data_IF_663757778341
#
_entry.id   IF_663757778341
#
_cell.length_a   1.000
_cell.length_b   1.000
_cell.length_c   1.000
_cell.angle_alpha   90.00
_cell.angle_beta   90.00
_cell.angle_gamma   90.00
#
_symmetry.space_group_name_H-M   'P 1'
#
loop_
_entity.id
_entity.type
_entity.pdbx_description
1 polymer ?
#
# COMPACT_ATOMS: atom_id res chain seq x y z
N UNK A 1 90.96 24.35 -14.85
CA UNK A 1 89.99 23.56 -15.59
C UNK A 1 89.17 22.51 -15.16
N UNK A 2 90.20 21.59 -14.41
CA UNK A 2 89.79 20.21 -13.37
C UNK A 2 87.60 20.94 -12.35
N UNK A 3 88.41 21.78 -11.33
CA UNK A 3 87.35 22.78 -10.51
C UNK A 3 86.38 23.16 -11.36
N UNK A 4 86.20 23.49 -12.76
CA UNK A 4 85.33 24.08 -13.15
C UNK A 4 84.64 22.85 -14.12
N UNK A 5 84.94 21.98 -14.36
CA UNK A 5 83.98 20.73 -14.88
C UNK A 5 83.54 19.98 -13.80
N UNK A 6 83.92 19.50 -12.69
CA UNK A 6 83.61 19.62 -11.29
C UNK A 6 82.16 19.84 -11.10
N UNK A 7 82.22 21.29 -10.83
CA UNK A 7 81.25 22.70 -10.59
C UNK A 7 79.95 22.00 -12.20
N UNK A 8 80.35 21.93 -12.85
CA UNK A 8 79.18 21.88 -14.31
C UNK A 8 78.43 20.69 -14.16
N UNK A 9 79.29 19.56 -13.55
CA UNK A 9 78.97 18.41 -13.40
C UNK A 9 77.41 18.51 -12.19
N UNK A 10 78.23 18.97 -11.27
CA UNK A 10 77.11 19.05 -9.76
C UNK A 10 75.86 19.75 -10.44
N UNK A 11 75.78 21.32 -10.55
CA UNK A 11 74.89 21.95 -11.43
C UNK A 11 73.85 21.49 -12.47
N UNK A 12 74.50 20.05 -13.23
CA UNK A 12 73.32 19.65 -14.32
C UNK A 12 72.86 18.53 -13.18
N UNK A 13 73.58 18.26 -12.59
CA UNK A 13 72.75 16.73 -11.65
C UNK A 13 72.22 17.25 -10.56
N UNK A 14 71.89 18.39 -10.03
CA UNK A 14 71.02 19.22 -9.10
C UNK A 14 69.90 19.72 -10.40
N UNK A 15 70.33 20.16 -11.05
CA UNK A 15 69.21 20.70 -11.92
C UNK A 15 68.16 19.45 -12.45
N UNK A 16 68.96 18.12 -12.88
CA UNK A 16 68.09 16.88 -13.18
C UNK A 16 67.30 16.54 -11.79
N UNK A 17 67.72 16.52 -11.32
CA UNK A 17 66.75 16.06 -9.47
C UNK A 17 65.83 17.33 -9.36
N UNK A 18 65.89 18.39 -9.78
CA UNK A 18 65.17 19.27 -9.54
C UNK A 18 63.93 19.25 -10.61
N UNK A 19 64.16 18.93 -11.65
CA UNK A 19 63.56 18.34 -13.26
C UNK A 19 62.38 17.26 -12.90
N UNK A 20 63.12 16.52 -12.25
CA UNK A 20 62.40 15.07 -11.54
C UNK A 20 61.71 15.24 -10.15
N UNK A 21 61.80 15.92 -9.51
CA UNK A 21 60.88 16.45 -8.53
C UNK A 21 59.37 17.15 -8.85
N UNK A 22 60.04 17.65 -9.50
CA UNK A 22 58.69 19.11 -10.52
C UNK A 22 57.86 18.00 -11.45
N UNK A 23 58.65 17.07 -11.99
CA UNK A 23 57.81 16.19 -13.03
C UNK A 23 57.12 15.23 -11.84
N UNK A 24 57.41 14.68 -10.94
CA UNK A 24 56.63 13.59 -10.05
C UNK A 24 55.69 14.60 -9.41
N UNK A 25 55.96 15.92 -8.85
CA UNK A 25 54.53 16.40 -8.20
C UNK A 25 53.56 16.98 -9.09
N UNK A 26 54.24 17.15 -10.43
CA UNK A 26 52.65 17.33 -11.61
C UNK A 26 52.43 16.51 -11.99
N UNK A 27 52.71 14.60 -12.02
CA UNK A 27 51.89 14.02 -12.21
C UNK A 27 51.11 13.06 -10.44
N UNK A 28 51.82 13.83 -9.93
CA UNK A 28 51.05 13.35 -8.29
C UNK A 28 49.78 14.37 -8.45
N UNK A 29 49.73 15.73 -8.59
CA UNK A 29 48.87 16.36 -8.47
C UNK A 29 47.97 16.65 -9.94
N UNK A 30 48.33 15.89 -10.96
CA UNK A 30 47.42 15.58 -12.02
C UNK A 30 46.70 14.16 -11.53
N UNK A 31 47.12 13.17 -11.05
CA UNK A 31 46.63 11.91 -10.60
C UNK A 31 45.33 12.41 -9.67
N UNK A 32 45.91 13.40 -8.26
CA UNK A 32 45.01 13.65 -7.16
C UNK A 32 43.67 14.39 -8.47
N UNK A 33 44.02 15.30 -8.77
CA UNK A 33 42.87 15.84 -9.60
C UNK A 33 41.60 15.06 -10.53
N UNK A 34 42.62 14.15 -11.19
CA UNK A 34 41.51 13.15 -11.88
C UNK A 34 40.63 12.30 -10.67
N UNK A 35 41.38 12.20 -9.92
CA UNK A 35 40.69 10.88 -8.72
C UNK A 35 39.45 11.60 -8.31
N UNK A 36 39.89 13.10 -7.80
CA UNK A 36 39.09 14.12 -7.56
C UNK A 36 37.34 14.26 -8.39
N UNK A 37 37.91 14.37 -9.37
CA UNK A 37 36.90 14.76 -11.00
C UNK A 37 36.09 13.70 -10.78
N UNK A 38 36.73 12.26 -10.98
CA UNK A 38 36.26 10.65 -10.66
C UNK A 38 34.85 10.58 -9.89
N UNK A 39 35.49 11.09 -8.44
CA UNK A 39 34.91 10.84 -7.14
C UNK A 39 33.62 11.40 -7.28
N UNK A 40 33.71 13.12 -7.48
CA UNK A 40 32.98 14.21 -8.03
C UNK A 40 31.15 13.62 -9.11
N UNK A 41 32.06 13.49 -10.04
CA UNK A 41 31.44 12.68 -11.18
C UNK A 41 30.22 11.50 -10.62
N UNK A 42 30.90 10.57 -9.65
CA UNK A 42 30.19 9.06 -9.26
C UNK A 42 29.17 9.82 -8.43
N UNK A 43 29.32 11.28 -7.77
CA UNK A 43 28.41 11.54 -6.82
C UNK A 43 27.06 12.08 -6.97
N UNK A 44 27.61 13.02 -8.17
CA UNK A 44 26.97 13.71 -8.91
C UNK A 44 25.83 12.71 -10.13
N UNK A 45 25.92 11.48 -10.91
CA UNK A 45 25.55 10.86 -10.93
C UNK A 45 24.14 10.07 -9.98
N UNK A 46 24.77 9.69 -8.76
CA UNK A 46 24.08 9.04 -7.99
C UNK A 46 22.83 10.39 -7.09
N UNK A 47 23.05 11.59 -7.01
CA UNK A 47 22.38 12.67 -6.96
C UNK A 47 21.20 13.01 -7.87
N UNK A 48 21.90 12.84 -9.18
CA UNK A 48 21.16 12.35 -10.63
C UNK A 48 20.07 11.28 -10.12
N UNK A 49 20.40 10.18 -10.40
CA UNK A 49 19.43 8.85 -10.05
C UNK A 49 18.38 9.21 -9.09
N UNK A 50 18.62 9.37 -7.91
CA UNK A 50 18.15 9.79 -6.61
C UNK A 50 17.01 10.78 -7.25
N UNK A 51 17.68 11.83 -7.43
CA UNK A 51 16.58 13.53 -7.77
C UNK A 51 15.67 13.14 -9.33
N UNK A 52 15.71 11.49 -9.96
CA UNK A 52 15.03 11.14 -10.64
C UNK A 52 13.42 11.11 -10.24
N UNK A 53 13.45 10.18 -8.95
CA UNK A 53 12.25 9.75 -8.56
C UNK A 53 11.49 11.27 -7.87
N UNK A 54 12.51 12.06 -7.95
CA UNK A 54 11.68 13.47 -7.53
C UNK A 54 10.76 14.59 -8.74
N UNK A 55 9.51 14.71 -8.43
CA UNK A 55 8.74 15.97 -9.84
C UNK A 55 9.63 17.12 -9.29
N UNK A 56 10.00 17.58 -8.05
CA UNK A 56 10.15 18.85 -7.79
C UNK A 56 11.48 18.73 -6.73
N UNK A 57 12.33 19.65 -6.71
CA UNK A 57 13.50 19.19 -5.52
C UNK A 57 13.87 20.82 -5.67
N UNK A 58 13.60 21.85 -4.13
CA UNK A 58 13.72 22.96 -3.85
C UNK A 58 14.82 23.03 -2.71
N UNK A 59 15.58 23.78 -2.62
CA UNK A 59 16.40 24.17 -1.83
C UNK A 59 15.78 25.59 -0.97
N UNK A 60 15.04 25.51 0.45
CA UNK A 60 14.31 26.18 1.33
C UNK A 60 15.31 26.99 2.18
N UNK A 61 15.81 28.62 2.18
CA UNK A 61 16.48 29.00 3.38
C UNK A 61 15.83 29.64 4.24
N UNK A 62 15.23 29.00 5.33
CA UNK A 62 14.29 29.74 6.23
C UNK A 62 14.91 30.66 6.84
N UNK A 63 16.11 31.27 7.22
CA UNK A 63 16.26 32.21 7.67
C UNK A 63 16.39 33.40 6.97
N UNK A 64 16.07 33.36 5.53
CA UNK A 64 16.16 34.06 4.76
C UNK A 64 14.44 34.70 4.28
N UNK A 65 14.47 33.50 4.42
CA UNK A 65 12.67 33.12 3.86
C UNK A 65 12.84 33.51 2.43
N UNK A 66 14.04 32.53 1.62
CA UNK A 66 14.30 32.63 0.01
C UNK A 66 14.07 30.90 -0.41
N UNK A 67 13.92 30.78 -1.57
CA UNK A 67 14.07 29.59 -2.10
C UNK A 67 14.76 29.47 -3.83
N UNK A 68 15.40 28.50 -4.43
CA UNK A 68 16.25 27.83 -4.80
C UNK A 68 15.74 26.57 -5.27
N UNK A 69 15.60 26.63 -6.58
CA UNK A 69 15.06 25.59 -7.47
C UNK A 69 16.16 24.96 -8.12
N UNK A 70 16.10 23.41 -7.56
CA UNK A 70 17.22 22.42 -8.06
C UNK A 70 16.65 21.85 -9.42
N UNK A 71 15.32 21.36 -9.27
CA UNK A 71 14.64 20.47 -10.02
C UNK A 71 13.50 20.97 -10.14
N UNK A 72 12.80 20.90 -11.51
CA UNK A 72 11.18 21.03 -11.37
C UNK A 72 10.78 20.86 -13.06
N UNK A 73 9.84 20.91 -13.57
CA UNK A 73 9.48 20.92 -14.56
C UNK A 73 9.11 22.21 -15.29
N UNK A 74 9.53 22.76 -16.51
CA UNK A 74 9.14 23.81 -17.59
C UNK A 74 7.86 24.36 -17.06
N UNK A 75 6.87 23.78 -16.85
CA UNK A 75 5.53 24.74 -16.41
C UNK A 75 5.77 25.34 -15.36
N UNK A 76 6.47 24.08 -13.89
CA UNK A 76 6.46 24.66 -12.15
C UNK A 76 7.19 25.68 -12.56
N UNK A 77 8.21 25.83 -13.41
CA UNK A 77 9.46 27.42 -13.70
C UNK A 77 8.77 28.45 -13.88
N UNK A 78 7.73 28.24 -14.92
CA UNK A 78 6.98 29.54 -15.36
C UNK A 78 6.26 30.08 -14.37
N UNK A 79 4.99 28.36 -13.63
CA UNK A 79 4.49 29.15 -12.65
C UNK A 79 5.19 29.83 -11.39
N UNK A 80 6.48 29.23 -11.35
CA UNK A 80 6.71 30.31 -9.87
C UNK A 80 7.45 31.70 -10.15
N UNK A 81 7.60 31.80 -12.05
CA UNK A 81 8.03 33.35 -12.08
C UNK A 81 9.52 33.80 -11.41
N UNK A 82 9.44 34.73 -11.13
CA UNK A 82 10.26 35.29 -10.01
C UNK A 82 10.25 35.69 -8.91
N UNK A 83 9.44 35.10 -8.54
CA UNK A 83 9.08 34.97 -6.95
C UNK A 83 10.24 34.41 -6.09
N UNK A 84 10.42 35.14 -5.24
CA UNK A 84 11.94 34.73 -4.10
C UNK A 84 11.42 34.73 -2.84
N UNK A 85 10.63 34.97 -2.60
CA UNK A 85 9.74 34.34 -1.06
C UNK A 85 9.28 33.30 -0.78
N UNK A 86 10.02 32.39 -0.12
CA UNK A 86 9.23 31.10 0.43
C UNK A 86 7.78 31.08 0.67
N UNK A 87 7.39 31.94 1.40
CA UNK A 87 5.81 32.25 1.68
C UNK A 87 4.94 32.52 0.90
N UNK A 88 5.48 33.50 -0.03
CA UNK A 88 4.38 33.86 -0.62
C UNK A 88 4.31 32.83 -2.26
N UNK A 89 5.45 32.04 -2.39
CA UNK A 89 5.25 31.26 -2.96
C UNK A 89 4.49 29.93 -2.62
N UNK A 90 4.56 29.36 -1.73
CA UNK A 90 3.80 28.43 -1.29
C UNK A 90 2.59 28.85 -0.73
N UNK A 91 2.09 30.07 -0.36
CA UNK A 91 0.77 30.45 -0.63
C UNK A 91 0.18 30.34 -1.94
N UNK A 92 1.34 30.87 -2.49
CA UNK A 92 0.36 31.19 -4.29
C UNK A 92 -0.03 29.04 -4.94
N UNK A 93 1.32 28.68 -4.34
CA UNK A 93 0.94 27.15 -4.52
C UNK A 93 -0.28 26.31 -4.09
N UNK A 94 -0.75 26.64 -2.83
CA UNK A 94 -1.56 26.03 -1.89
C UNK A 94 -3.12 26.79 -2.41
N UNK A 95 -2.84 27.89 -3.26
CA UNK A 95 -4.22 28.60 -3.24
C UNK A 95 -4.31 28.15 -4.94
N UNK A 96 -3.79 27.56 -5.82
CA UNK A 96 -3.74 27.46 -7.18
C UNK A 96 -3.82 25.73 -7.74
N UNK A 97 -2.99 24.91 -6.49
CA UNK A 97 -2.65 24.09 -7.13
C UNK A 97 -3.66 22.37 -6.19
N UNK A 98 -3.39 22.94 -5.45
CA UNK A 98 -3.72 22.08 -3.85
C UNK A 98 -5.32 21.81 -4.05
N UNK A 99 -5.76 21.04 -3.96
CA UNK A 99 -7.52 20.73 -3.79
C UNK A 99 -8.53 21.36 -3.04
N UNK A 100 -8.99 22.04 -2.65
CA UNK A 100 -9.86 22.82 -1.52
C UNK A 100 -10.02 22.09 -0.13
N UNK A 101 -9.84 21.38 -0.02
CA UNK A 101 -9.91 20.18 0.60
C UNK A 101 -9.09 20.00 1.67
N UNK A 102 -7.74 20.01 0.98
CA UNK A 102 -6.58 19.75 1.10
C UNK A 102 -5.79 21.30 1.84
N UNK A 103 -5.88 22.06 1.53
CA UNK A 103 -5.44 23.27 1.68
C UNK A 103 -4.83 23.77 2.74
N UNK A 104 -5.72 23.82 3.51
CA UNK A 104 -5.36 23.90 5.47
C UNK A 104 -4.46 23.07 5.81
N UNK A 105 -4.47 21.37 5.88
CA UNK A 105 -3.92 20.25 5.51
C UNK A 105 -2.40 21.07 5.17
N UNK A 106 -1.78 21.21 3.97
CA UNK A 106 -0.52 21.50 3.01
C UNK A 106 -0.40 22.75 3.70
N UNK A 107 -0.85 23.91 3.92
CA UNK A 107 -0.41 25.35 4.48
C UNK A 107 -0.03 24.88 5.76
N UNK A 108 -0.46 24.22 6.54
CA UNK A 108 0.12 23.63 8.04
C UNK A 108 1.52 23.01 8.10
N UNK A 109 1.28 22.42 6.98
CA UNK A 109 2.72 21.68 6.86
C UNK A 109 3.71 22.24 5.95
N UNK A 110 3.26 23.25 4.92
CA UNK A 110 5.23 23.96 4.76
C UNK A 110 4.61 25.65 4.58
N UNK A 111 4.27 26.15 6.09
CA UNK A 111 4.57 27.15 6.75
C UNK A 111 5.63 27.38 7.01
N UNK A 112 6.63 28.31 5.96
CA UNK A 112 7.51 28.46 6.47
C UNK A 112 7.84 29.04 8.05
N UNK A 113 6.57 29.78 8.60
CA UNK A 113 7.25 30.51 9.95
C UNK A 113 6.99 29.39 10.91
N UNK A 114 6.79 28.21 10.74
CA UNK A 114 6.83 27.38 11.79
C UNK A 114 7.96 26.04 11.68
N UNK A 115 8.17 25.96 10.20
CA UNK A 115 9.16 24.76 9.21
C UNK A 115 10.16 24.67 10.42
N UNK A 116 10.97 25.53 11.05
CA UNK A 116 12.49 25.32 11.60
C UNK A 116 12.47 24.56 13.19
N UNK A 117 11.03 25.25 13.13
CA UNK A 117 10.92 24.51 14.78
C UNK A 117 10.15 22.77 14.73
N UNK A 118 9.29 22.52 13.81
CA UNK A 118 8.86 21.58 13.43
C UNK A 118 9.77 20.22 12.62
N UNK A 119 10.71 20.56 12.10
CA UNK A 119 12.38 20.06 11.15
C UNK A 119 13.17 19.88 12.64
N UNK A 120 13.07 20.27 13.84
CA UNK A 120 13.76 20.26 14.75
C UNK A 120 14.00 18.82 15.28
N UNK A 121 15.21 18.39 15.13
CA UNK A 121 15.41 16.72 15.99
C UNK A 121 14.65 15.57 15.34
N UNK A 122 14.27 15.70 13.69
CA UNK A 122 13.51 14.90 12.76
C UNK A 122 14.54 15.14 11.84
N UNK A 123 14.60 13.73 11.52
CA UNK A 123 15.33 14.01 9.81
C UNK A 123 14.44 14.04 8.86
N UNK A 124 13.25 13.73 8.79
CA UNK A 124 12.45 14.40 7.70
C UNK A 124 10.86 14.72 8.17
N UNK A 125 10.24 15.27 7.44
CA UNK A 125 8.93 15.51 7.84
C UNK A 125 8.04 15.51 6.39
N UNK A 126 7.00 14.03 6.31
CA UNK A 126 6.27 14.03 4.92
C UNK A 126 4.69 13.96 5.15
N UNK A 127 4.12 14.20 4.24
CA UNK A 127 2.74 15.05 3.84
C UNK A 127 2.42 14.38 2.36
N UNK A 128 1.25 13.55 2.13
CA UNK A 128 0.73 13.11 1.27
C UNK A 128 -0.13 14.01 0.63
N UNK A 129 -1.03 15.00 -0.28
CA UNK A 129 -1.84 16.22 -0.87
C UNK A 129 -2.23 15.51 -2.37
N UNK A 130 -2.97 16.19 -2.36
CA UNK A 130 -4.11 16.12 -3.77
C UNK A 130 -3.50 17.12 -4.33
N UNK A 131 -3.50 17.02 -5.45
CA UNK A 131 -2.91 19.01 -6.32
C UNK A 131 -3.07 18.53 -7.80
N UNK A 132 -4.20 19.51 -7.94
CA UNK A 132 -4.72 19.65 -9.46
C UNK A 132 -6.14 19.05 -8.95
N UNK A 133 -6.86 17.68 -10.02
CA UNK A 133 -7.91 16.85 -9.99
C UNK A 133 -7.37 15.31 -10.00
N UNK A 134 -7.50 14.64 -9.10
CA UNK A 134 -6.93 13.71 -8.81
C UNK A 134 -5.78 13.22 -9.00
N UNK A 135 -4.66 13.98 -8.30
CA UNK A 135 -2.86 13.68 -9.04
C UNK A 135 -2.65 14.13 -7.44
N UNK A 136 -2.17 12.36 -6.87
CA UNK A 136 -1.16 12.55 -5.41
C UNK A 136 0.10 12.93 -5.58
N UNK A 137 0.42 14.04 -4.18
CA UNK A 137 1.75 13.35 -4.75
C UNK A 137 2.28 13.76 -2.88
N UNK A 138 3.25 12.83 -2.73
CA UNK A 138 4.02 12.88 -1.70
C UNK A 138 5.31 14.09 -1.57
N UNK A 139 4.62 14.76 -0.44
CA UNK A 139 5.84 16.08 -0.14
C UNK A 139 6.97 15.61 0.99
N UNK A 140 7.77 15.81 1.26
CA UNK A 140 9.05 15.26 2.05
C UNK A 140 9.78 16.77 2.43
N UNK A 141 10.08 17.26 3.59
CA UNK A 141 10.98 18.37 3.92
C UNK A 141 12.12 17.79 4.76
N UNK A 142 13.54 17.64 4.32
CA UNK A 142 14.15 17.05 5.07
C UNK A 142 15.68 18.44 5.08
N UNK A 143 15.75 18.33 6.52
CA UNK A 143 16.45 19.28 7.37
C UNK A 143 18.05 19.34 6.58
N UNK A 144 18.70 20.20 6.21
CA UNK A 144 19.93 20.53 5.51
C UNK A 144 21.02 21.13 6.63
N UNK A 145 20.80 22.29 6.80
CA UNK A 145 21.67 23.00 7.86
C UNK A 145 20.86 23.70 8.90
N UNK A 146 22.04 23.63 9.89
CA UNK A 146 21.90 23.63 11.47
C UNK A 146 22.98 24.69 11.45
N UNK A 147 22.26 26.04 12.50
CA UNK A 147 23.25 27.16 13.39
C UNK A 147 23.77 26.59 14.43
N UNK A 148 25.19 26.89 14.85
CA UNK A 148 25.56 26.77 15.92
C UNK A 148 24.70 26.58 17.38
N UNK A 149 23.98 26.68 17.41
CA UNK A 149 23.01 26.19 18.47
C UNK A 149 22.15 24.75 17.94
N UNK A 150 22.29 24.59 16.91
CA UNK A 150 21.33 23.19 16.06
C UNK A 150 19.90 23.39 15.37
N UNK A 151 19.39 25.14 15.75
CA UNK A 151 18.42 25.29 15.19
C UNK A 151 18.42 25.23 13.30
N UNK A 152 17.06 24.38 12.36
CA UNK A 152 17.24 24.11 11.45
C UNK A 152 17.14 25.45 10.42
N UNK A 153 18.46 25.76 9.80
CA UNK A 153 18.17 27.17 8.69
C UNK A 153 18.03 27.02 7.69
N UNK A 154 18.19 25.70 6.55
CA UNK A 154 17.60 25.08 5.20
C UNK A 154 16.97 24.05 5.67
N UNK A 155 16.13 23.85 4.43
CA UNK A 155 15.26 22.84 4.18
C UNK A 155 15.07 22.41 2.90
N UNK A 156 15.66 21.23 2.65
CA UNK A 156 15.03 20.63 0.83
C UNK A 156 13.73 19.93 1.13
N UNK A 157 13.21 20.70 0.28
CA UNK A 157 11.56 20.10 -0.16
C UNK A 157 11.75 19.18 -1.27
N UNK A 158 10.92 18.04 -1.12
CA UNK A 158 10.84 17.41 -2.21
C UNK A 158 9.56 16.77 -2.50
N UNK A 159 8.98 17.20 -4.06
CA UNK A 159 7.69 16.39 -4.18
C UNK A 159 7.89 15.07 -4.93
N UNK A 160 7.08 14.01 -5.15
CA UNK A 160 6.78 12.92 -5.86
C UNK A 160 5.49 12.54 -6.33
N UNK A 161 5.10 12.28 -7.44
CA UNK A 161 3.68 12.08 -7.72
C UNK A 161 3.45 10.52 -7.41
N UNK A 162 2.21 10.34 -6.86
CA UNK A 162 2.21 9.23 -6.50
C UNK A 162 0.79 8.40 -6.53
N UNK A 163 0.05 9.18 -7.42
CA UNK A 163 -0.82 8.92 -8.12
C UNK A 163 -1.56 7.27 -8.22
N UNK A 164 -0.38 6.68 -8.80
CA UNK A 164 -0.65 5.39 -9.25
C UNK A 164 -0.66 4.47 -8.23
N UNK A 165 0.11 4.37 -7.04
CA UNK A 165 0.38 4.01 -5.90
C UNK A 165 -1.16 3.93 -4.89
N UNK A 166 -1.16 5.54 -5.14
CA UNK A 166 -2.43 6.05 -4.49
C UNK A 166 -3.59 5.32 -4.77
N UNK A 167 -4.23 5.28 -6.30
CA UNK A 167 -4.80 4.67 -6.60
C UNK A 167 -5.10 2.75 -6.89
N UNK A 168 -4.04 2.41 -6.44
CA UNK A 168 -3.89 1.30 -6.29
C UNK A 168 -4.20 0.53 -5.13
N UNK A 169 -3.88 1.66 -4.04
CA UNK A 169 -3.73 1.14 -2.75
C UNK A 169 -5.89 1.71 -2.13
N UNK A 170 -5.96 2.74 -2.93
CA UNK A 170 -7.80 2.40 -3.43
C UNK A 170 -8.34 1.59 -3.68
N UNK A 171 -8.03 0.67 -4.94
CA UNK A 171 -8.79 0.04 -5.27
C UNK A 171 -8.43 -1.87 -4.60
N UNK A 172 -7.65 -1.95 -3.96
CA UNK A 172 -7.36 -2.39 -2.67
C UNK A 172 -8.06 -2.51 -1.77
N UNK A 173 -8.44 -1.47 -1.02
CA UNK A 173 -9.11 -1.13 0.26
C UNK A 173 -10.57 -1.52 -0.04
N UNK A 174 -10.90 -0.86 -1.98
CA UNK A 174 -12.24 -1.22 -2.21
C UNK A 174 -12.82 -2.46 -2.01
N UNK A 175 -11.95 -3.79 -2.92
CA UNK A 175 -11.82 -5.05 -3.23
C UNK A 175 -12.21 -5.53 -2.02
N UNK A 176 -11.19 -5.22 -0.80
CA UNK A 176 -11.19 -5.78 0.80
C UNK A 176 -12.46 -5.76 1.38
N UNK A 177 -13.18 -4.54 0.88
CA UNK A 177 -14.32 -3.62 2.24
C UNK A 177 -16.00 -4.90 1.15
N UNK A 178 -15.57 -4.88 -0.33
CA UNK A 178 -16.51 -6.29 -0.72
C UNK A 178 -16.57 -7.24 -0.43
N UNK A 179 -14.53 -7.82 -0.20
CA UNK A 179 -15.03 -9.19 0.46
C UNK A 179 -15.56 -9.53 1.90
N UNK A 180 -14.69 -8.49 2.56
CA UNK A 180 -15.75 -8.74 3.78
C UNK A 180 -17.06 -8.73 3.79
N UNK A 181 -17.76 -7.62 3.20
CA UNK A 181 -19.11 -7.75 3.34
C UNK A 181 -19.75 -9.02 2.48
N UNK A 182 -19.00 -9.47 1.69
CA UNK A 182 -19.36 -10.70 1.04
C UNK A 182 -19.36 -11.87 1.73
N UNK A 183 -18.69 -11.86 2.93
CA UNK A 183 -17.84 -12.79 3.70
C UNK A 183 -19.30 -12.95 4.96
N UNK A 184 -19.20 -11.48 5.49
CA UNK A 184 -20.53 -11.31 6.32
C UNK A 184 -21.82 -12.08 6.49
N UNK A 185 -22.31 -11.62 4.79
CA UNK A 185 -23.30 -11.99 4.64
C UNK A 185 -23.87 -13.57 4.21
N UNK A 186 -22.74 -14.25 3.95
CA UNK A 186 -22.50 -15.70 3.87
C UNK A 186 -22.48 -16.43 5.08
N UNK A 187 -21.72 -15.87 6.03
CA UNK A 187 -22.04 -15.90 7.62
C UNK A 187 -23.53 -15.77 8.38
N UNK A 188 -24.26 -14.81 7.90
CA UNK A 188 -25.35 -14.84 8.24
C UNK A 188 -26.45 -15.30 7.49
N UNK A 189 -26.58 -15.93 6.46
CA UNK A 189 -27.06 -16.64 5.83
C UNK A 189 -26.89 -18.44 6.14
N UNK A 190 -25.92 -18.44 6.51
CA UNK A 190 -24.81 -19.83 7.19
C UNK A 190 -25.68 -20.00 8.37
N UNK A 191 -26.15 -18.42 9.71
CA UNK A 191 -26.55 -18.71 10.87
C UNK A 191 -27.87 -19.16 10.87
N UNK A 192 -28.71 -18.03 9.57
CA UNK A 192 -30.18 -18.27 9.56
C UNK A 192 -30.39 -19.96 9.01
N UNK A 193 -29.80 -20.19 8.15
CA UNK A 193 -29.97 -22.14 7.61
C UNK A 193 -29.97 -22.90 9.07
N UNK A 194 -28.65 -22.91 9.59
CA UNK A 194 -28.57 -23.34 11.20
C UNK A 194 -29.62 -23.76 12.04
N UNK A 195 -30.12 -22.33 12.19
CA UNK A 195 -31.27 -21.89 12.70
C UNK A 195 -32.59 -22.39 12.72
N UNK A 196 -32.89 -22.74 11.26
CA UNK A 196 -34.56 -23.32 10.46
C UNK A 196 -33.98 -24.73 10.39
N UNK A 197 -32.82 -25.17 10.35
CA UNK A 197 -32.74 -26.60 10.31
C UNK A 197 -32.65 -27.37 12.21
N UNK A 198 -32.09 -26.33 12.64
CA UNK A 198 -32.66 -26.96 14.16
C UNK A 198 -33.89 -26.57 14.61
N UNK A 199 -34.68 -26.01 14.13
CA UNK A 199 -36.24 -26.03 14.31
C UNK A 199 -36.87 -27.02 13.79
N UNK A 200 -36.63 -27.21 12.09
CA UNK A 200 -37.04 -28.77 11.37
C UNK A 200 -36.66 -29.24 11.90
N UNK A 201 -35.64 -30.02 12.31
CA UNK A 201 -35.18 -31.11 12.97
C UNK A 201 -35.77 -31.51 14.42
N UNK A 202 -36.16 -30.53 15.20
CA UNK A 202 -36.83 -30.44 16.43
C UNK A 202 -38.43 -30.68 16.58
N UNK A 203 -39.08 -30.42 15.88
CA UNK A 203 -40.25 -30.94 15.20
C UNK A 203 -40.43 -32.03 14.92
N UNK A 204 -40.25 -33.08 14.32
CA UNK A 204 -40.42 -34.25 14.01
C UNK A 204 -39.60 -35.05 15.15
N UNK A 205 -38.89 -34.90 15.71
CA UNK A 205 -38.37 -35.49 17.07
C UNK A 205 -39.23 -35.10 18.14
N UNK A 206 -40.03 -33.83 18.42
CA UNK A 206 -40.86 -33.70 18.99
C UNK A 206 -42.35 -34.86 19.15
N UNK A 207 -42.34 -34.55 17.69
CA UNK A 207 -43.78 -35.84 17.65
C UNK A 207 -43.59 -37.43 17.21
N UNK A 208 -42.28 -37.83 17.14
CA UNK A 208 -42.20 -38.95 17.80
C UNK A 208 -42.42 -39.15 18.90
N UNK A 209 -41.43 -38.13 20.04
CA UNK A 209 -41.33 -38.31 21.58
C UNK A 209 -42.96 -38.24 21.86
N UNK A 210 -44.02 -37.46 21.56
CA UNK A 210 -45.08 -37.55 21.99
C UNK A 210 -46.02 -38.55 21.56
N UNK A 211 -45.29 -39.12 20.24
CA UNK A 211 -46.63 -40.12 19.62
C UNK A 211 -45.68 -41.37 20.74
N UNK A 212 -44.82 -41.57 21.09
CA UNK A 212 -44.35 -42.53 22.46
C UNK A 212 -44.99 -42.80 23.21
N UNK A 213 -45.07 -41.42 23.87
CA UNK A 213 -46.02 -41.38 25.08
C UNK A 213 -47.44 -41.58 25.49
N UNK A 214 -47.94 -41.05 23.86
CA UNK A 214 -49.35 -42.00 23.41
C UNK A 214 -49.28 -42.86 23.37
N UNK A 215 -48.65 -43.62 22.96
CA UNK A 215 -48.48 -45.05 22.47
C UNK A 215 -48.57 -45.99 24.02
N UNK A 216 -47.85 -45.52 24.33
CA UNK A 216 -47.62 -46.41 26.29
C UNK A 216 -49.07 -46.25 27.05
N UNK A 217 -49.79 -44.97 26.56
CA UNK A 217 -51.41 -44.75 27.64
C UNK A 217 -52.09 -45.47 26.70
N UNK A 218 -51.81 -45.85 25.57
CA UNK A 218 -53.08 -46.93 24.85
C UNK A 218 -52.11 -48.40 24.99
N UNK A 219 -51.84 -49.21 26.11
CA UNK A 219 -51.32 -50.05 25.82
C UNK A 219 -52.56 -51.40 25.92
N UNK A 220 -52.31 -52.26 25.02
CA UNK A 220 -53.63 -53.01 25.07
C UNK A 220 -54.75 -52.44 24.11
N UNK A 221 -54.66 -52.00 23.35
CA UNK A 221 -55.36 -51.49 22.17
C UNK A 221 -54.85 -50.95 20.85
N UNK A 222 -54.83 -52.54 20.15
CA UNK A 222 -54.02 -52.86 19.05
C UNK A 222 -53.91 -51.82 18.13
N UNK A 223 -55.11 -51.39 17.82
CA UNK A 223 -55.31 -49.80 16.53
C UNK A 223 -54.63 -48.62 17.08
N UNK A 224 -55.19 -48.42 18.07
CA UNK A 224 -54.67 -47.04 18.40
C UNK A 224 -52.93 -47.18 18.29
N UNK A 225 -52.09 -48.13 19.48
CA UNK A 225 -50.86 -48.52 19.02
C UNK A 225 -50.16 -48.33 17.64
N UNK A 226 -50.71 -48.94 16.46
CA UNK A 226 -50.63 -49.23 14.88
C UNK A 226 -50.99 -47.50 14.37
N UNK A 227 -52.18 -46.50 14.73
CA UNK A 227 -51.85 -45.52 14.64
C UNK A 227 -50.84 -44.44 15.31
N UNK A 228 -50.78 -44.51 16.46
CA UNK A 228 -49.02 -44.30 16.78
C UNK A 228 -47.85 -44.73 15.62
N UNK A 229 -47.58 -45.78 15.69
CA UNK A 229 -46.55 -46.31 15.22
C UNK A 229 -46.15 -45.58 13.49
N UNK A 230 -47.20 -45.84 13.05
CA UNK A 230 -47.60 -45.13 11.58
C UNK A 230 -47.28 -43.85 11.62
N UNK A 231 -47.43 -42.61 12.45
CA UNK A 231 -46.88 -41.44 12.94
C UNK A 231 -45.71 -41.37 13.06
N UNK A 232 -45.42 -42.43 14.25
CA UNK A 232 -44.01 -42.39 14.63
C UNK A 232 -42.80 -42.85 12.92
N UNK A 233 -43.50 -43.73 12.33
CA UNK A 233 -42.85 -43.93 10.95
C UNK A 233 -42.72 -42.93 10.41
N UNK A 234 -43.38 -42.34 9.74
CA UNK A 234 -43.67 -41.25 8.92
C UNK A 234 -42.98 -39.87 9.39
N UNK A 235 -42.79 -39.62 10.89
CA UNK A 235 -42.31 -38.49 11.15
C UNK A 235 -40.79 -38.79 11.04
N UNK A 236 -40.20 -39.88 11.20
CA UNK A 236 -38.95 -40.91 11.15
C UNK A 236 -38.26 -40.25 9.56
N UNK A 237 -39.22 -40.83 8.84
CA UNK A 237 -38.78 -41.11 7.46
C UNK A 237 -38.63 -39.15 7.34
N UNK A 238 -39.39 -37.92 7.11
CA UNK A 238 -39.45 -36.62 7.25
C UNK A 238 -37.67 -36.78 7.62
N UNK A 239 -37.67 -36.72 9.20
CA UNK A 239 -36.11 -36.55 9.45
C UNK A 239 -35.04 -37.30 9.01
N UNK A 240 -35.28 -38.00 8.50
CA UNK A 240 -34.31 -38.84 7.45
C UNK A 240 -33.96 -38.22 6.28
N UNK A 241 -35.38 -37.95 5.57
CA UNK A 241 -34.78 -36.69 4.15
C UNK A 241 -34.19 -35.41 4.98
N UNK A 242 -34.73 -34.47 5.90
CA UNK A 242 -33.97 -33.49 6.40
C UNK A 242 -32.35 -33.56 6.57
N UNK A 243 -31.93 -34.77 6.86
CA UNK A 243 -30.75 -34.96 6.79
C UNK A 243 -29.96 -35.43 6.32
N UNK A 244 -30.58 -36.12 4.73
CA UNK A 244 -29.72 -36.03 3.40
C UNK A 244 -29.30 -34.92 3.22
N UNK A 245 -30.80 -33.90 3.42
CA UNK A 245 -30.75 -32.79 2.37
C UNK A 245 -29.56 -32.10 2.79
N UNK A 246 -29.38 -31.82 3.93
CA UNK A 246 -28.29 -31.39 5.12
C UNK A 246 -26.99 -31.76 4.44
N UNK A 247 -26.78 -32.94 4.60
CA UNK A 247 -25.35 -33.85 4.16
C UNK A 247 -25.34 -33.20 2.23
N UNK A 248 -26.44 -33.15 1.79
CA UNK A 248 -25.74 -33.07 0.33
C UNK A 248 -25.56 -31.84 -0.13
N UNK A 249 -26.19 -31.00 0.91
CA UNK A 249 -25.70 -29.17 0.27
C UNK A 249 -24.22 -28.97 1.26
N UNK A 250 -23.95 -29.87 2.36
CA UNK A 250 -22.82 -29.67 2.39
C UNK A 250 -21.51 -30.41 1.82
N UNK A 251 -22.21 -31.34 0.82
CA UNK A 251 -21.24 -31.85 -0.20
C UNK A 251 -21.30 -31.14 -1.81
N UNK A 252 -22.42 -30.06 -2.26
CA UNK A 252 -22.42 -29.23 -2.68
C UNK A 252 -21.05 -27.77 -1.98
N UNK A 253 -21.51 -27.79 -1.02
CA UNK A 253 -20.57 -26.43 -0.45
C UNK A 253 -18.88 -26.91 -0.66
N UNK A 254 -18.71 -28.38 -0.35
CA UNK A 254 -17.29 -28.56 -0.15
C UNK A 254 -16.58 -28.95 -1.59
N UNK A 255 -17.35 -29.07 -2.63
CA UNK A 255 -16.98 -29.32 -3.88
C UNK A 255 -16.99 -30.68 -4.17
N UNK A 256 -17.71 -31.44 -3.12
CA UNK A 256 -17.25 -32.75 -3.56
C UNK A 256 -18.36 -33.68 -4.54
N UNK A 257 -19.23 -33.01 -5.01
CA UNK A 257 -20.21 -33.53 -6.13
C UNK A 257 -19.52 -33.80 -7.24
N UNK A 258 -19.62 -34.83 -7.67
CA UNK A 258 -19.06 -35.09 -9.29
C UNK A 258 -20.57 -35.14 -10.38
N UNK A 259 -20.38 -34.24 -11.10
CA UNK A 259 -21.75 -34.46 -12.18
C UNK A 259 -21.39 -36.02 -12.98
N UNK A 260 -22.19 -37.18 -12.67
CA UNK A 260 -22.14 -38.24 -13.56
C UNK A 260 -22.85 -37.53 -14.91
N UNK A 261 -22.11 -37.43 -16.24
CA UNK A 261 -22.96 -37.59 -17.28
C UNK A 261 -23.40 -38.63 -18.05
N UNK A 262 -24.80 -39.02 -17.70
CA UNK A 262 -25.45 -40.47 -18.45
C UNK A 262 -26.52 -39.96 -19.22
N UNK A 263 -26.10 -40.63 -20.68
CA UNK A 263 -27.72 -40.34 -21.55
C UNK A 263 -28.78 -40.84 -20.67
N UNK A 264 -30.17 -40.46 -20.47
CA UNK A 264 -31.30 -40.41 -20.30
C UNK A 264 -32.63 -40.38 -21.30
N UNK A 265 -33.40 -40.64 -20.76
CA UNK A 265 -34.82 -40.06 -21.34
C UNK A 265 -35.75 -39.72 -21.06
N UNK A 266 -35.80 -38.29 -21.49
CA UNK A 266 -36.82 -37.33 -21.13
C UNK A 266 -38.25 -38.00 -20.54
N UNK A 267 -38.49 -38.91 -21.53
CA UNK A 267 -40.10 -39.30 -21.41
C UNK A 267 -39.91 -40.35 -20.17
N UNK A 268 -39.29 -40.87 -19.61
CA UNK A 268 -38.96 -41.78 -18.55
C UNK A 268 -38.96 -40.98 -17.15
N UNK A 269 -37.91 -39.60 -17.29
CA UNK A 269 -38.44 -38.86 -16.07
C UNK A 269 -39.68 -38.11 -15.76
N UNK A 270 -40.09 -37.84 -16.79
CA UNK A 270 -42.07 -37.16 -17.28
C UNK A 270 -42.71 -38.42 -16.34
N UNK A 271 -42.76 -39.59 -16.91
CA UNK A 271 -43.48 -40.56 -16.42
C UNK A 271 -43.48 -40.67 -14.65
N UNK A 272 -42.26 -40.87 -14.40
CA UNK A 272 -41.21 -40.37 -12.84
C UNK A 272 -42.36 -39.44 -12.07
N UNK A 273 -42.19 -38.14 -12.80
CA UNK A 273 -42.66 -37.32 -11.92
C UNK A 273 -44.62 -37.01 -11.68
N UNK A 274 -44.94 -37.83 -13.23
CA UNK A 274 -46.40 -38.12 -13.37
C UNK A 274 -47.04 -39.03 -12.02
N UNK A 275 -46.21 -39.64 -11.42
CA UNK A 275 -46.49 -40.88 -10.43
C UNK A 275 -46.41 -40.28 -9.10
N UNK A 276 -45.92 -39.31 -8.78
CA UNK A 276 -45.77 -38.36 -7.56
C UNK A 276 -46.72 -37.32 -7.30
#
# INVERSE_FOLDING_TARGET
>A
TAIYALRTKVVIGTMGVYILCWMTFMLVRGYVAESNMRQMEKQYHIIQSVSSVFSICMLLDLKKNTWEMIKASDQIRKMTGNETNTANMMKFFCKNTVAQSERQKFWDFVNPDTLAERLQGKDYINCQTEIGKGEWFSIMLVPQHHDAHGNVEAALFLSRNITDEKMREMDYQKKLEKSVEQAEQANIAKTDFLRRMSHDIRTPINGIRGMVDICRYYIGNPKKQEECLDKILLSSTFLMELVNDVLDMNKLESGQIKLEEKPFSISEILKEVETV
#
